data_IF_706626128141
#
_entry.id   IF_706626128141
#
_cell.length_a   1.000
_cell.length_b   1.000
_cell.length_c   1.000
_cell.angle_alpha   90.00
_cell.angle_beta   90.00
_cell.angle_gamma   90.00
#
_symmetry.space_group_name_H-M   'P 1'
#
loop_
_entity.id
_entity.type
_entity.pdbx_description
1 polymer ?
#
# COMPACT_ATOMS: atom_id res chain seq x y z
N UNK A 1 0.48 -11.56 -1.18
CA UNK A 1 0.57 -9.82 -0.95
C UNK A 1 0.08 -9.76 -2.85
N UNK A 2 -0.12 -8.00 -2.85
CA UNK A 2 -0.29 -7.68 -4.29
C UNK A 2 0.69 -7.54 -4.76
N UNK A 3 1.07 -7.87 -6.23
CA UNK A 3 2.29 -7.86 -6.72
C UNK A 3 2.99 -6.04 -6.83
N UNK A 4 2.26 -5.31 -6.85
CA UNK A 4 2.35 -4.08 -6.51
C UNK A 4 2.83 -3.76 -5.00
N UNK A 5 2.26 -3.92 -4.01
CA UNK A 5 3.40 -3.76 -3.30
C UNK A 5 4.52 -4.95 -2.49
N UNK A 6 4.37 -5.99 -3.59
CA UNK A 6 5.78 -7.07 -3.36
C UNK A 6 6.85 -6.15 -3.87
N UNK A 7 6.96 -5.78 -5.11
CA UNK A 7 8.33 -4.74 -5.87
C UNK A 7 8.56 -3.99 -5.04
N UNK A 8 7.66 -3.17 -4.40
CA UNK A 8 8.26 -1.94 -3.45
C UNK A 8 8.96 -2.73 -1.93
N UNK A 9 8.69 -3.93 -1.82
CA UNK A 9 8.93 -4.76 -0.51
C UNK A 9 10.83 -5.23 -0.60
N UNK A 10 10.64 -5.63 -1.93
CA UNK A 10 11.71 -6.16 -2.72
C UNK A 10 13.18 -5.26 -2.80
N UNK A 11 12.34 -3.62 -3.59
CA UNK A 11 13.40 -3.10 -3.48
C UNK A 11 13.75 -2.06 -2.89
N UNK A 12 13.01 -2.43 -1.28
CA UNK A 12 13.40 -2.19 -0.16
C UNK A 12 14.51 -3.10 0.37
N UNK A 13 14.06 -4.16 0.37
CA UNK A 13 15.17 -5.46 1.05
C UNK A 13 16.55 -5.59 0.57
N UNK A 14 16.11 -5.17 -1.44
CA UNK A 14 17.86 -4.97 -2.08
C UNK A 14 18.76 -3.50 -1.89
N UNK A 15 17.75 -2.59 -1.00
CA UNK A 15 18.69 -1.67 -0.91
C UNK A 15 19.26 -1.52 0.52
N UNK A 16 19.49 -2.71 1.43
CA UNK A 16 20.29 -3.16 2.44
C UNK A 16 20.38 -4.43 2.74
N UNK A 17 21.49 -5.37 3.50
CA UNK A 17 21.54 -6.46 4.13
C UNK A 17 21.47 -6.43 5.56
N UNK A 18 20.36 -5.59 6.20
CA UNK A 18 19.53 -6.01 7.21
C UNK A 18 18.73 -7.10 7.55
N UNK A 19 18.44 -7.73 8.57
CA UNK A 19 17.40 -8.18 8.52
C UNK A 19 15.34 -8.47 8.39
N UNK A 20 16.13 -6.97 8.71
CA UNK A 20 14.44 -6.46 8.90
C UNK A 20 13.72 -5.77 7.72
N UNK A 21 12.73 -5.78 6.98
CA UNK A 21 12.43 -4.88 5.95
C UNK A 21 11.91 -3.52 6.30
N UNK A 22 11.57 -3.39 6.90
CA UNK A 22 11.21 -1.54 7.46
C UNK A 22 12.59 -1.69 8.92
N UNK A 23 13.80 -0.73 8.33
CA UNK A 23 14.89 -0.59 9.44
C UNK A 23 15.17 0.54 9.24
N UNK A 24 16.11 0.99 10.52
CA UNK A 24 16.46 2.00 10.50
C UNK A 24 18.11 1.97 10.11
N UNK A 25 19.24 3.04 9.82
CA UNK A 25 20.16 2.92 9.14
C UNK A 25 21.00 1.84 10.60
N UNK A 26 20.80 1.59 10.98
CA UNK A 26 22.06 0.74 12.18
C UNK A 26 20.86 -0.77 12.14
N UNK A 27 19.62 -0.90 11.20
CA UNK A 27 19.49 -2.31 10.73
C UNK A 27 18.44 -2.97 11.89
N UNK A 28 18.01 -1.59 12.82
CA UNK A 28 17.11 -2.26 13.84
C UNK A 28 15.84 -1.75 13.31
N UNK A 29 14.55 -2.75 14.04
CA UNK A 29 13.15 -2.16 14.21
C UNK A 29 13.08 -0.90 14.04
N UNK A 30 12.43 0.14 13.76
CA UNK A 30 11.49 1.20 14.02
C UNK A 30 10.80 1.00 15.43
N UNK A 31 10.61 1.97 16.56
CA UNK A 31 10.12 2.06 17.35
C UNK A 31 8.77 2.82 16.40
N UNK A 32 7.11 2.37 16.53
CA UNK A 32 6.20 2.89 16.94
C UNK A 32 6.17 4.32 17.01
N UNK A 33 6.30 5.16 17.75
CA UNK A 33 5.90 6.45 18.08
C UNK A 33 7.04 7.22 17.03
N UNK A 34 8.63 6.65 16.84
CA UNK A 34 9.48 7.64 16.15
C UNK A 34 9.20 7.52 14.87
N UNK A 35 8.75 6.26 14.04
CA UNK A 35 8.18 6.27 12.60
C UNK A 35 7.08 6.84 12.14
N UNK A 36 6.05 6.95 13.63
CA UNK A 36 5.05 8.14 13.37
C UNK A 36 5.40 9.17 13.19
N UNK A 37 6.14 9.79 13.94
CA UNK A 37 6.15 11.49 14.22
C UNK A 37 7.27 11.93 13.12
N UNK A 38 8.26 10.82 12.65
CA UNK A 38 9.34 11.20 11.72
C UNK A 38 8.59 11.14 10.05
N UNK A 39 8.15 10.10 10.06
CA UNK A 39 7.95 9.26 8.35
C UNK A 39 6.12 9.54 8.02
N UNK A 40 5.48 8.98 9.00
CA UNK A 40 4.64 8.67 8.80
C UNK A 40 3.33 9.77 8.66
N UNK A 41 3.86 10.78 9.61
CA UNK A 41 2.82 12.46 10.10
C UNK A 41 3.43 13.03 8.67
N UNK A 42 4.50 13.60 9.03
CA UNK A 42 4.81 14.01 7.38
C UNK A 42 4.47 13.90 6.26
N UNK A 43 4.31 12.31 6.04
CA UNK A 43 3.64 11.89 4.85
C UNK A 43 2.45 12.39 4.22
N UNK A 44 1.54 12.42 5.32
CA UNK A 44 -0.28 12.95 5.59
C UNK A 44 -0.51 13.55 5.43
N UNK A 45 0.16 14.42 6.72
CA UNK A 45 -0.03 16.13 7.14
C UNK A 45 0.39 16.94 6.18
N UNK A 46 1.76 16.73 5.49
CA UNK A 46 2.72 17.57 5.06
C UNK A 46 3.83 18.08 5.90
N UNK A 47 4.59 19.05 5.56
CA UNK A 47 5.36 19.75 5.98
C UNK A 47 5.40 21.38 6.02
N UNK A 48 6.15 21.81 6.50
CA UNK A 48 6.50 23.43 6.81
C UNK A 48 5.06 24.15 6.32
N UNK A 49 3.85 23.57 7.14
CA UNK A 49 2.72 24.51 6.88
C UNK A 49 2.50 25.78 7.21
N UNK A 50 3.11 26.06 8.25
CA UNK A 50 3.23 27.47 8.70
C UNK A 50 4.13 28.34 7.36
N UNK A 51 4.90 28.02 6.39
CA UNK A 51 5.58 28.77 5.31
C UNK A 51 5.24 27.81 4.20
N UNK A 52 4.08 28.11 3.61
CA UNK A 52 3.78 27.82 2.48
C UNK A 52 4.93 27.72 1.21
N UNK A 53 5.55 28.79 1.47
CA UNK A 53 7.22 29.06 0.49
C UNK A 53 8.02 28.38 0.36
N UNK A 54 8.18 27.92 1.55
CA UNK A 54 9.57 27.37 1.66
C UNK A 54 10.07 26.06 0.62
N UNK A 55 11.09 25.85 0.31
CA UNK A 55 11.47 24.64 -0.89
C UNK A 55 11.29 23.29 -0.37
N UNK A 56 10.92 23.12 0.77
CA UNK A 56 10.51 21.70 1.46
C UNK A 56 9.00 21.81 1.96
N UNK A 57 8.23 23.10 1.60
CA UNK A 57 6.82 22.53 1.58
C UNK A 57 6.48 21.68 0.74
N UNK A 58 5.47 20.86 2.08
CA UNK A 58 4.46 19.97 1.66
C UNK A 58 3.21 19.46 2.21
N UNK A 59 2.21 20.11 0.99
CA UNK A 59 0.66 20.09 1.43
C UNK A 59 0.05 18.88 1.99
N UNK A 60 -0.40 18.90 2.84
CA UNK A 60 -1.13 17.59 2.94
C UNK A 60 -2.27 16.69 2.15
N UNK A 61 -2.45 15.34 2.07
CA UNK A 61 -2.95 14.73 1.56
C UNK A 61 -4.09 14.61 2.10
N UNK A 62 -3.89 13.92 3.57
CA UNK A 62 -4.98 13.28 4.57
C UNK A 62 -4.85 13.38 5.48
N UNK A 63 -5.35 14.98 6.03
CA UNK A 63 -4.40 15.06 7.66
C UNK A 63 -5.33 14.27 8.59
N UNK A 64 -4.26 13.92 9.69
CA UNK A 64 -4.99 12.85 10.25
C UNK A 64 -5.37 11.37 10.41
N UNK A 65 -4.87 11.16 9.43
CA UNK A 65 -4.63 9.34 8.95
C UNK A 65 -3.56 8.78 9.77
N UNK A 66 -4.62 7.73 10.59
CA UNK A 66 -3.89 6.70 11.57
C UNK A 66 -3.65 5.74 10.41
N UNK A 67 -2.68 4.97 11.62
CA UNK A 67 -2.71 3.12 10.99
C UNK A 67 -4.20 2.46 11.09
N UNK A 68 -4.75 2.82 12.14
CA UNK A 68 -6.30 2.77 12.47
C UNK A 68 -6.73 2.32 11.32
N UNK A 69 -7.07 4.17 11.00
CA UNK A 69 -7.96 4.87 9.65
C UNK A 69 -7.32 3.58 8.33
N UNK A 70 -5.90 3.72 8.56
CA UNK A 70 -5.98 2.66 6.74
C UNK A 70 -5.95 0.96 7.18
N UNK A 71 -6.09 0.73 8.20
CA UNK A 71 -7.00 -0.88 8.17
C UNK A 71 -8.26 -0.39 8.19
N UNK A 72 -9.43 0.45 8.76
CA UNK A 72 -10.30 0.78 8.72
C UNK A 72 -10.64 0.84 6.84
N UNK A 73 -10.12 1.92 6.65
CA UNK A 73 -10.18 1.84 4.75
C UNK A 73 -9.88 0.71 4.07
N UNK A 74 -8.99 -0.49 4.47
CA UNK A 74 -8.47 -1.43 3.89
C UNK A 74 -9.56 -2.29 3.72
N UNK A 75 -10.36 -2.50 4.90
CA UNK A 75 -11.46 -3.39 4.93
C UNK A 75 -13.10 -2.88 4.58
N UNK A 76 -13.08 -1.31 4.07
CA UNK A 76 -14.17 -0.85 3.47
C UNK A 76 -13.71 -0.99 1.80
N UNK A 77 -12.87 -0.75 1.39
CA UNK A 77 -12.43 -1.02 0.20
C UNK A 77 -12.32 -2.37 -0.27
N UNK A 78 -12.01 -3.39 0.84
CA UNK A 78 -12.02 -4.72 0.09
C UNK A 78 -13.71 -5.19 0.05
N UNK A 79 -14.68 -4.22 0.97
CA UNK A 79 -16.26 -5.03 1.35
C UNK A 79 -16.87 -4.11 0.47
N UNK A 80 -16.63 -3.29 -0.49
CA UNK A 80 -16.98 -2.53 -1.82
C UNK A 80 -16.54 -3.35 -2.67
N UNK A 81 -15.00 -4.40 -3.16
CA UNK A 81 -14.76 -4.99 -4.15
C UNK A 81 -15.72 -5.86 -4.34
N UNK A 82 -16.30 -6.79 -2.99
CA UNK A 82 -17.34 -7.82 -2.79
C UNK A 82 -16.61 -8.63 -2.39
N UNK A 83 -15.88 -8.67 -1.79
CA UNK A 83 -14.36 -9.63 -0.80
C UNK A 83 -15.61 -9.94 0.42
N UNK A 84 -15.96 -11.33 0.59
CA UNK A 84 -16.40 -11.58 1.86
C UNK A 84 -16.03 -11.38 2.90
N UNK A 85 -17.00 -11.38 3.92
CA UNK A 85 -16.61 -10.73 5.06
C UNK A 85 -15.49 -11.89 5.90
N UNK A 86 -15.91 -13.20 6.12
CA UNK A 86 -14.83 -14.18 6.44
C UNK A 86 -13.47 -13.80 5.87
N UNK A 87 -13.05 -13.89 4.47
CA UNK A 87 -11.89 -12.86 4.25
C UNK A 87 -11.51 -12.14 4.50
N UNK A 88 -12.48 -10.86 4.36
CA UNK A 88 -11.68 -9.44 5.13
C UNK A 88 -11.24 -9.69 6.84
N UNK A 89 -12.05 -10.44 7.42
CA UNK A 89 -11.83 -10.69 8.62
C UNK A 89 -10.57 -11.31 9.07
N UNK A 90 -10.65 -12.51 8.35
CA UNK A 90 -9.28 -12.95 8.30
C UNK A 90 -8.02 -12.44 7.64
N UNK A 91 -7.96 -11.78 6.69
CA UNK A 91 -7.04 -11.17 6.45
C UNK A 91 -6.10 -9.82 7.56
N UNK A 92 -7.33 -9.28 8.69
CA UNK A 92 -6.91 -8.31 9.51
C UNK A 92 -6.28 -9.00 10.55
N UNK A 93 -6.61 -10.46 10.69
CA UNK A 93 -6.60 -11.27 11.97
C UNK A 93 -7.15 -11.12 13.23
N UNK A 94 -8.70 -10.61 12.44
CA UNK A 94 -10.42 -10.44 13.35
C UNK A 94 -10.51 -12.11 13.69
N UNK A 95 -11.25 -12.36 14.21
CA UNK A 95 -11.73 -13.96 14.71
C UNK A 95 -13.35 -13.10 13.78
N UNK A 96 -14.11 -14.42 13.12
CA UNK A 96 -15.64 -13.89 12.96
C UNK A 96 -16.51 -13.96 14.32
N UNK A 97 -17.66 -13.48 14.82
CA UNK A 97 -18.22 -13.46 15.58
C UNK A 97 -19.62 -14.72 15.28
N UNK A 98 -20.56 -14.76 16.19
CA UNK A 98 -21.30 -16.17 15.95
C UNK A 98 -20.97 -17.44 15.36
N UNK A 99 -22.09 -17.80 15.04
CA UNK A 99 -22.18 -19.53 14.01
C UNK A 99 -21.10 -19.76 13.01
N UNK A 100 -21.12 -18.41 12.32
CA UNK A 100 -20.86 -18.62 11.08
C UNK A 100 -19.31 -18.72 10.51
N UNK A 101 -18.97 -18.48 12.00
CA UNK A 101 -17.87 -19.04 12.37
C UNK A 101 -17.42 -20.37 12.33
N UNK A 102 -18.31 -21.36 12.37
CA UNK A 102 -18.36 -23.06 12.18
C UNK A 102 -18.46 -23.28 11.07
N UNK A 103 -19.06 -22.27 10.07
CA UNK A 103 -19.62 -22.96 8.77
C UNK A 103 -18.63 -22.61 7.96
N UNK A 104 -17.83 -21.60 8.01
CA UNK A 104 -17.78 -19.88 6.52
C UNK A 104 -16.27 -20.54 6.64
N UNK A 105 -15.57 -21.06 5.77
CA UNK A 105 -13.63 -21.16 5.80
C UNK A 105 -13.68 -20.22 4.74
N UNK A 106 -12.59 -19.60 4.95
CA UNK A 106 -11.30 -18.86 3.84
C UNK A 106 -11.34 -19.74 2.32
N UNK A 107 -11.83 -19.61 1.32
CA UNK A 107 -11.33 -20.18 0.31
C UNK A 107 -10.47 -19.88 -0.49
N UNK A 108 -9.58 -20.65 -1.51
CA UNK A 108 -8.40 -20.09 -2.34
C UNK A 108 -9.14 -19.09 -3.25
N UNK A 109 -10.01 -19.06 -3.52
CA UNK A 109 -10.81 -17.82 -4.59
C UNK A 109 -11.41 -16.78 -4.05
N UNK A 110 -11.00 -16.64 -2.54
CA UNK A 110 -11.34 -15.31 -1.39
C UNK A 110 -9.97 -14.92 -1.28
N UNK A 111 -8.91 -15.85 -1.32
CA UNK A 111 -7.67 -15.28 -1.03
C UNK A 111 -7.48 -14.79 -2.11
N UNK A 112 -7.74 -15.46 -3.29
CA UNK A 112 -7.20 -14.49 -4.57
C UNK A 112 -7.62 -13.03 -4.62
N UNK A 113 -9.14 -12.45 -4.41
CA UNK A 113 -10.18 -11.77 -3.85
C UNK A 113 -9.39 -10.73 -3.40
N UNK A 114 -9.07 -11.16 -1.97
CA UNK A 114 -8.01 -9.93 -1.23
C UNK A 114 -6.80 -9.66 -1.55
N UNK A 115 -6.27 -10.17 -2.66
CA UNK A 115 -5.11 -9.40 -3.49
C UNK A 115 -5.33 -9.01 -4.59
N UNK A 116 -5.87 -9.09 -5.47
CA UNK A 116 -6.89 -8.54 -6.77
C UNK A 116 -7.49 -7.12 -7.01
N UNK A 117 -8.49 -7.32 -5.55
CA UNK A 117 -9.36 -6.28 -5.23
C UNK A 117 -8.18 -4.70 -5.19
N UNK A 118 -7.49 -4.59 -4.27
CA UNK A 118 -6.31 -3.80 -4.15
C UNK A 118 -4.95 -3.56 -5.08
N UNK A 119 -4.94 -4.56 -5.65
CA UNK A 119 -4.10 -4.73 -7.05
C UNK A 119 -4.68 -3.74 -8.02
N UNK A 120 -5.85 -4.05 -8.29
CA UNK A 120 -6.79 -3.50 -9.28
C UNK A 120 -7.39 -1.75 -9.04
N UNK A 121 -7.14 -1.16 -7.86
CA UNK A 121 -7.50 -0.07 -6.88
C UNK A 121 -6.11 0.47 -7.51
N UNK A 122 -5.27 -0.16 -6.86
CA UNK A 122 -3.70 0.91 -7.27
C UNK A 122 -3.53 1.05 -8.77
N UNK A 123 -3.74 -0.03 -9.81
CA UNK A 123 -3.66 -0.12 -11.12
C UNK A 123 -4.67 1.37 -11.42
N UNK A 124 -5.76 1.25 -11.46
CA UNK A 124 -6.42 2.12 -11.96
C UNK A 124 -6.20 3.38 -11.37
N UNK A 125 -5.66 3.73 -9.77
CA UNK A 125 -5.19 5.00 -9.61
C UNK A 125 -3.84 5.51 -10.51
N UNK A 126 -3.08 4.48 -10.77
CA UNK A 126 -2.15 5.16 -11.84
C UNK A 126 -2.15 5.21 -12.79
N UNK A 127 -3.40 5.00 -13.83
CA UNK A 127 -4.19 5.27 -15.00
C UNK A 127 -4.71 6.69 -15.32
N UNK A 128 -5.54 7.14 -13.83
CA UNK A 128 -5.82 8.31 -13.70
C UNK A 128 -5.23 9.69 -13.52
N UNK A 129 -3.56 9.20 -13.10
CA UNK A 129 -2.26 10.23 -12.78
C UNK A 129 -2.45 11.33 -14.13
N UNK A 130 -1.95 11.99 -13.86
CA UNK A 130 -1.54 13.29 -15.54
C UNK A 130 -0.41 12.50 -15.73
N UNK A 131 0.50 12.65 -16.99
CA UNK A 131 1.43 12.43 -17.44
C UNK A 131 2.99 12.91 -16.53
N UNK A 132 2.79 14.15 -16.11
CA UNK A 132 3.86 14.46 -14.82
C UNK A 132 3.84 14.02 -13.63
N UNK A 133 2.16 13.66 -13.27
CA UNK A 133 2.50 12.64 -11.93
C UNK A 133 3.00 11.98 -11.80
N UNK A 134 2.82 11.05 -13.37
CA UNK A 134 3.13 9.55 -13.83
C UNK A 134 5.14 9.51 -13.83
N UNK A 135 5.44 10.78 -14.91
CA UNK A 135 6.73 11.08 -14.85
C UNK A 135 7.60 11.15 -13.16
N UNK A 136 6.96 11.90 -12.44
CA UNK A 136 7.36 11.82 -11.15
C UNK A 136 7.64 10.73 -10.30
N UNK A 137 6.57 9.84 -10.50
CA UNK A 137 6.58 8.57 -9.66
C UNK A 137 7.92 8.00 -10.56
N UNK A 138 7.92 7.56 -11.75
CA UNK A 138 8.76 6.84 -12.48
C UNK A 138 9.91 7.33 -11.96
N UNK A 139 10.69 8.98 -12.26
CA UNK A 139 11.84 9.40 -11.51
C UNK A 139 11.84 8.66 -9.84
N UNK A 140 10.62 8.74 -8.80
CA UNK A 140 11.46 8.47 -7.45
C UNK A 140 11.28 6.92 -7.24
N UNK A 141 10.53 5.95 -7.86
CA UNK A 141 10.40 4.59 -8.33
C UNK A 141 10.59 4.13 -9.85
N UNK A 142 12.43 4.04 -10.27
CA UNK A 142 12.17 3.51 -11.57
C UNK A 142 11.49 2.52 -11.93
N UNK A 143 10.69 1.29 -10.97
CA UNK A 143 10.32 -0.10 -11.54
C UNK A 143 8.82 0.56 -11.94
N UNK A 144 8.16 1.57 -11.03
CA UNK A 144 7.07 1.61 -11.92
C UNK A 144 6.92 2.16 -13.79
N UNK A 145 7.72 2.18 -14.11
CA UNK A 145 8.49 2.64 -15.50
C UNK A 145 7.26 1.45 -16.35
N UNK A 146 8.01 0.11 -16.22
CA UNK A 146 7.58 -0.95 -16.81
C UNK A 146 6.00 -1.08 -16.51
N UNK A 147 5.39 -0.94 -15.10
CA UNK A 147 4.25 -0.93 -14.90
C UNK A 147 3.40 -0.12 -15.62
N UNK A 148 3.72 0.97 -15.58
CA UNK A 148 2.91 1.96 -16.44
C UNK A 148 3.06 1.65 -17.91
N UNK A 149 4.14 1.51 -18.57
CA UNK A 149 4.03 1.06 -20.00
C UNK A 149 2.90 0.22 -19.97
N UNK A 150 3.40 -1.39 -19.27
CA UNK A 150 2.16 -2.15 -19.50
C UNK A 150 0.79 -2.08 -19.84
N UNK A 151 0.50 -0.99 -18.62
CA UNK A 151 -1.31 -1.24 -18.69
C UNK A 151 -1.51 0.38 -19.32
N UNK A 152 -0.39 0.89 -19.99
CA UNK A 152 -0.85 2.20 -21.43
C UNK A 152 -1.19 1.30 -23.08
N UNK A 153 0.17 -0.21 -22.64
CA UNK A 153 0.01 -0.75 -23.98
C UNK A 153 -1.22 -2.21 -23.46
N UNK A 154 -2.22 -2.06 -22.34
CA UNK A 154 -3.06 -2.81 -22.29
C UNK A 154 -2.74 -4.32 -22.04
N UNK A 155 -1.71 -4.59 -21.67
CA UNK A 155 -0.70 -6.12 -21.18
C UNK A 155 -0.57 -6.10 -19.45
N UNK A 156 -1.36 -6.95 -18.92
CA UNK A 156 -1.47 -7.23 -18.02
C UNK A 156 0.06 -7.54 -17.27
N UNK A 157 0.17 -6.79 -16.52
CA UNK A 157 1.86 -7.17 -16.14
C UNK A 157 2.05 -8.60 -16.03
N UNK A 158 3.46 -8.93 -16.51
CA UNK A 158 3.84 -9.89 -16.42
C UNK A 158 4.51 -10.50 -14.90
N UNK A 159 3.74 -11.82 -14.60
CA UNK A 159 3.31 -12.24 -13.35
C UNK A 159 5.09 -12.13 -13.15
N UNK A 160 5.38 -11.45 -11.71
CA UNK A 160 7.10 -11.04 -11.49
C UNK A 160 7.37 -13.11 -10.89
N UNK A 161 8.26 -13.69 -11.84
CA UNK A 161 8.87 -14.82 -11.57
C UNK A 161 9.25 -14.96 -9.91
N UNK A 162 8.88 -15.89 -9.30
CA UNK A 162 8.82 -16.26 -7.80
C UNK A 162 10.10 -16.71 -7.52
#
# INVERSE_FOLDING_TARGET
MPPSIAAFYEELLDSHRHPFVLCNPEGKPWRRSNFRQRYWWPAWDGQDMDNPCADDHVPPSLPWFTFNEGRHTHSTWLAEDGVPEVARRARLGQKMKGIARVYVHVTPAMRRMILDAPETRWMSSLIVLTRTEQAQLTEWFPHLRTVLDDLHNGTTPREIPA
#
